data_IF_024574315242
#
_entry.id   IF_024574315242
#
_cell.length_a   1.000
_cell.length_b   1.000
_cell.length_c   1.000
_cell.angle_alpha   90.00
_cell.angle_beta   90.00
_cell.angle_gamma   90.00
#
_symmetry.space_group_name_H-M   'P 1'
#
loop_
_entity.id
_entity.type
_entity.pdbx_description
1 polymer ?
#
# COMPACT_ATOMS: atom_id res chain seq x y z
N UNK A 1 -11.74 -24.44 5.69
CA UNK A 1 -12.84 -23.66 5.65
C UNK A 1 -13.95 -24.42 4.95
N UNK A 2 -15.17 -24.19 5.72
CA UNK A 2 -16.35 -24.62 5.21
C UNK A 2 -17.17 -23.51 5.07
N UNK A 3 -18.05 -23.36 3.86
CA UNK A 3 -19.12 -22.61 3.53
C UNK A 3 -20.51 -23.21 4.09
N UNK A 4 -21.17 -22.80 4.82
CA UNK A 4 -22.56 -23.26 5.10
C UNK A 4 -23.66 -22.46 4.65
N UNK A 5 -23.99 -22.92 3.74
CA UNK A 5 -24.64 -21.82 3.20
C UNK A 5 -24.82 -20.63 3.05
N UNK A 6 -25.96 -19.93 3.09
CA UNK A 6 -26.28 -18.30 3.27
C UNK A 6 -25.83 -17.88 4.67
N UNK A 7 -25.30 -18.85 5.65
CA UNK A 7 -25.01 -18.57 6.71
C UNK A 7 -23.56 -18.49 7.18
N UNK A 8 -23.01 -18.26 6.56
CA UNK A 8 -21.34 -17.82 6.71
C UNK A 8 -20.23 -18.92 6.63
N UNK A 9 -19.72 -18.49 7.06
CA UNK A 9 -18.13 -19.60 6.91
C UNK A 9 -17.32 -20.05 8.19
N UNK A 10 -16.86 -21.32 8.18
CA UNK A 10 -16.53 -21.82 9.56
C UNK A 10 -14.95 -22.29 9.16
N UNK A 11 -14.11 -21.57 9.93
CA UNK A 11 -12.87 -22.27 9.73
C UNK A 11 -12.47 -22.71 10.90
N UNK A 12 -11.40 -23.77 10.46
CA UNK A 12 -10.77 -24.48 11.58
C UNK A 12 -9.29 -24.74 11.01
N UNK A 13 -8.40 -24.59 12.31
CA UNK A 13 -7.23 -24.89 11.69
C UNK A 13 -6.12 -25.45 13.00
N UNK A 14 -5.40 -26.71 12.73
CA UNK A 14 -5.03 -27.72 13.75
C UNK A 14 -3.09 -27.18 13.12
N UNK A 15 -2.72 -26.84 14.11
CA UNK A 15 -0.77 -27.29 13.84
C UNK A 15 -0.37 -27.03 15.11
N UNK A 16 0.98 -28.08 14.71
CA UNK A 16 1.87 -29.00 15.68
C UNK A 16 3.31 -27.94 15.28
N UNK A 17 3.96 -28.23 16.14
CA UNK A 17 5.05 -27.45 16.42
C UNK A 17 6.28 -28.13 17.67
N UNK A 18 7.89 -28.58 17.00
CA UNK A 18 8.38 -29.32 17.84
C UNK A 18 9.80 -28.15 17.61
N UNK A 19 10.03 -27.72 18.64
CA UNK A 19 11.25 -26.70 18.53
C UNK A 19 12.07 -26.83 19.75
N UNK A 20 13.75 -27.21 19.42
CA UNK A 20 14.62 -27.85 20.79
C UNK A 20 14.48 -28.74 21.71
N UNK A 21 12.85 -29.65 21.21
CA UNK A 21 13.00 -31.07 21.83
C UNK A 21 11.70 -30.23 22.46
N UNK A 22 11.35 -29.32 23.01
CA UNK A 22 9.78 -28.80 23.36
C UNK A 22 8.55 -29.08 21.69
N UNK A 23 7.39 -29.77 22.58
CA UNK A 23 6.15 -29.90 21.49
C UNK A 23 5.19 -29.18 22.33
N UNK A 24 4.20 -28.36 20.76
CA UNK A 24 3.20 -27.64 21.44
C UNK A 24 2.27 -27.68 20.00
N UNK A 25 1.05 -27.02 20.38
CA UNK A 25 -0.21 -27.46 19.35
C UNK A 25 -0.83 -26.30 19.51
N UNK A 26 -1.27 -26.01 18.39
CA UNK A 26 -2.55 -24.62 18.37
C UNK A 26 -3.38 -25.10 17.29
N UNK A 27 -4.98 -24.93 18.05
CA UNK A 27 -6.50 -24.76 17.72
C UNK A 27 -6.96 -23.69 17.39
N UNK A 28 -7.76 -23.44 16.31
CA UNK A 28 -8.14 -22.32 16.17
C UNK A 28 -9.13 -22.49 15.03
N UNK A 29 -10.00 -21.81 15.89
CA UNK A 29 -11.46 -22.19 14.98
C UNK A 29 -12.00 -20.07 15.23
N UNK A 30 -12.91 -20.51 13.54
CA UNK A 30 -13.63 -19.82 13.51
C UNK A 30 -15.17 -19.22 13.16
N UNK A 31 -15.89 -18.53 13.17
CA UNK A 31 -17.08 -18.21 12.26
C UNK A 31 -17.16 -17.06 12.06
N UNK A 32 -17.53 -16.89 10.47
CA UNK A 32 -17.93 -15.19 10.08
C UNK A 32 -19.44 -15.32 8.94
N UNK A 33 -20.40 -14.54 9.54
CA UNK A 33 -21.39 -14.40 8.84
C UNK A 33 -21.24 -12.38 8.14
N UNK A 34 -21.31 -12.50 7.05
CA UNK A 34 -21.90 -11.08 6.69
C UNK A 34 -23.10 -10.87 5.54
N UNK A 35 -23.77 -10.18 5.96
CA UNK A 35 -24.73 -10.15 5.03
C UNK A 35 -24.57 -8.65 4.44
N UNK A 36 -25.23 -7.53 4.00
CA UNK A 36 -25.27 -6.33 3.74
C UNK A 36 -25.57 -5.16 4.83
N UNK A 37 -26.88 -5.63 5.96
CA UNK A 37 -26.93 -5.44 7.45
C UNK A 37 -26.21 -5.42 8.61
N UNK A 38 -25.86 -6.81 8.63
CA UNK A 38 -24.97 -7.37 9.93
C UNK A 38 -23.98 -8.27 9.31
N UNK A 39 -23.28 -8.12 10.11
CA UNK A 39 -21.24 -8.77 10.40
C UNK A 39 -21.79 -9.31 11.64
N UNK A 40 -21.06 -10.31 11.66
CA UNK A 40 -20.81 -11.33 13.00
C UNK A 40 -19.42 -12.27 12.99
N UNK A 41 -18.31 -11.80 13.81
CA UNK A 41 -17.29 -12.84 13.58
C UNK A 41 -16.96 -13.31 14.96
N UNK A 42 -16.71 -14.35 14.88
CA UNK A 42 -16.16 -15.44 16.10
C UNK A 42 -14.74 -15.50 15.86
N UNK A 43 -13.48 -15.67 16.65
CA UNK A 43 -12.19 -16.07 16.34
C UNK A 43 -11.96 -16.83 17.72
N UNK A 44 -11.47 -18.03 17.72
CA UNK A 44 -10.83 -18.56 19.13
C UNK A 44 -9.50 -19.30 18.79
N UNK A 45 -7.77 -18.71 19.19
CA UNK A 45 -7.06 -19.33 19.07
C UNK A 45 -6.44 -19.78 20.48
N UNK A 46 -5.87 -20.89 20.65
CA UNK A 46 -5.70 -22.10 22.19
C UNK A 46 -4.24 -22.35 21.77
N UNK A 47 -3.19 -22.31 22.41
CA UNK A 47 -2.18 -22.85 21.98
C UNK A 47 -1.75 -23.60 23.35
N UNK A 48 -1.25 -24.89 23.39
CA UNK A 48 -1.10 -25.71 24.00
C UNK A 48 0.27 -26.14 24.36
N UNK A 49 0.88 -26.76 25.33
CA UNK A 49 2.60 -26.89 25.60
C UNK A 49 3.11 -25.51 25.15
N UNK A 50 4.44 -26.24 24.44
CA UNK A 50 5.87 -25.36 24.14
C UNK A 50 5.42 -24.85 22.64
N UNK A 51 4.34 -24.60 22.08
CA UNK A 51 4.40 -24.00 20.83
C UNK A 51 4.66 -22.88 20.28
N UNK A 52 5.37 -23.08 19.31
CA UNK A 52 6.53 -22.44 18.53
C UNK A 52 6.10 -21.97 17.28
N UNK A 53 6.02 -20.67 16.41
CA UNK A 53 5.79 -20.14 15.28
C UNK A 53 7.14 -20.15 14.75
N UNK A 54 7.44 -19.91 13.23
CA UNK A 54 8.47 -18.93 12.48
C UNK A 54 9.02 -17.81 13.21
N UNK A 55 7.76 -17.18 13.92
CA UNK A 55 8.59 -15.94 14.61
C UNK A 55 9.26 -15.87 15.92
N UNK A 56 9.24 -17.25 16.48
CA UNK A 56 9.83 -17.40 17.44
C UNK A 56 11.24 -17.89 17.34
N UNK A 57 11.58 -18.57 16.24
CA UNK A 57 12.71 -18.90 15.23
C UNK A 57 14.02 -17.84 15.39
N UNK A 58 13.09 -16.48 15.17
CA UNK A 58 14.07 -15.07 14.68
C UNK A 58 14.01 -14.42 16.19
N UNK A 59 13.55 -14.72 17.19
CA UNK A 59 13.51 -13.97 18.68
C UNK A 59 12.32 -15.08 19.45
N UNK A 60 13.64 -15.79 20.36
CA UNK A 60 13.68 -16.79 21.35
C UNK A 60 12.59 -16.50 22.45
N UNK A 61 12.78 -15.07 22.62
CA UNK A 61 12.05 -14.65 23.40
C UNK A 61 11.10 -14.11 23.85
N UNK A 62 10.67 -14.10 22.66
CA UNK A 62 8.86 -13.75 21.84
C UNK A 62 8.41 -14.81 22.36
N UNK A 63 7.51 -13.91 23.78
CA UNK A 63 6.63 -15.24 24.59
C UNK A 63 5.18 -14.86 23.40
N UNK A 64 4.40 -16.08 23.12
CA UNK A 64 3.57 -15.83 22.34
C UNK A 64 2.40 -16.48 23.29
N UNK A 65 1.09 -15.08 22.63
CA UNK A 65 -0.04 -15.63 23.61
C UNK A 65 -0.92 -17.03 23.54
N UNK A 66 -0.69 -17.40 24.69
CA UNK A 66 -1.72 -18.88 25.03
C UNK A 66 -3.37 -19.11 24.68
N UNK A 67 -3.49 -17.53 24.51
CA UNK A 67 -5.03 -17.87 23.88
C UNK A 67 -5.82 -16.27 23.88
N UNK A 68 -6.18 -16.38 22.54
CA UNK A 68 -6.93 -15.14 22.04
C UNK A 68 -8.56 -15.19 22.12
N UNK A 69 -9.55 -14.45 22.24
CA UNK A 69 -10.99 -15.03 21.69
C UNK A 69 -11.35 -13.69 21.21
N UNK A 70 -12.02 -13.66 20.13
CA UNK A 70 -12.46 -12.54 19.50
C UNK A 70 -13.82 -12.71 19.37
N UNK A 71 -15.10 -11.75 19.43
CA UNK A 71 -16.56 -11.82 19.21
C UNK A 71 -16.39 -10.45 18.42
N UNK A 72 -16.99 -10.04 17.09
CA UNK A 72 -17.23 -8.42 16.45
C UNK A 72 -18.52 -8.74 15.86
N UNK A 73 -19.22 -7.92 15.82
CA UNK A 73 -20.44 -7.88 15.30
C UNK A 73 -20.90 -6.23 14.69
N UNK A 74 -21.10 -5.87 14.13
CA UNK A 74 -21.91 -4.89 13.18
C UNK A 74 -22.74 -4.79 12.46
N UNK A 75 -23.60 -3.81 12.46
CA UNK A 75 -24.74 -3.51 11.84
C UNK A 75 -24.56 -2.12 10.79
N UNK A 76 -25.04 -2.37 9.79
CA UNK A 76 -25.38 -1.26 8.95
C UNK A 76 -26.91 -0.59 9.22
N UNK A 77 -27.09 0.45 8.94
CA UNK A 77 -28.00 1.16 9.63
C UNK A 77 -28.89 2.19 8.22
N UNK A 78 -27.28 1.73 6.98
CA UNK A 78 -27.93 2.43 6.23
C UNK A 78 -27.39 4.02 5.96
N UNK A 79 -28.44 5.02 6.08
CA UNK A 79 -28.46 6.04 5.86
C UNK A 79 -27.82 7.45 7.48
N UNK A 80 -28.01 5.98 8.21
CA UNK A 80 -27.72 6.70 9.45
C UNK A 80 -26.03 6.19 9.94
N UNK A 81 -25.58 5.50 9.14
CA UNK A 81 -24.11 4.87 9.00
C UNK A 81 -24.27 3.65 9.75
N UNK A 82 -23.35 3.03 10.17
CA UNK A 82 -22.60 1.70 10.90
C UNK A 82 -22.42 2.18 12.06
N UNK A 83 -22.85 0.66 13.09
CA UNK A 83 -22.57 0.85 14.49
C UNK A 83 -21.67 -0.83 14.51
N UNK A 84 -20.32 -0.63 15.15
CA UNK A 84 -19.54 -1.58 15.64
C UNK A 84 -19.79 -2.16 17.22
N UNK A 85 -19.11 -3.32 17.41
CA UNK A 85 -19.16 -3.87 18.47
C UNK A 85 -18.05 -4.91 18.85
N UNK A 86 -16.77 -5.17 19.36
CA UNK A 86 -16.04 -6.16 19.81
C UNK A 86 -15.77 -6.66 21.10
N UNK A 87 -15.28 -7.68 21.72
CA UNK A 87 -14.93 -8.16 22.47
C UNK A 87 -13.78 -9.04 22.37
N UNK A 88 -12.80 -8.56 22.98
CA UNK A 88 -11.40 -9.37 22.73
C UNK A 88 -10.36 -9.63 23.82
N UNK A 89 -10.22 -10.98 24.61
CA UNK A 89 -9.77 -11.70 25.26
C UNK A 89 -7.93 -12.15 24.54
N UNK A 90 -7.41 -11.77 25.02
CA UNK A 90 -6.11 -12.17 25.20
C UNK A 90 -5.35 -12.91 26.30
N UNK A 91 -5.04 -13.92 26.49
CA UNK A 91 -3.60 -14.28 27.73
C UNK A 91 -2.18 -14.38 27.03
N UNK A 92 -1.59 -13.65 27.10
CA UNK A 92 -0.34 -13.40 27.00
C UNK A 92 0.47 -14.73 27.73
N UNK A 93 1.43 -14.80 27.10
CA UNK A 93 2.68 -16.01 27.38
C UNK A 93 3.00 -15.93 29.04
N UNK A 94 3.35 -14.50 29.19
CA UNK A 94 3.69 -14.71 30.92
C UNK A 94 2.41 -14.75 31.91
N UNK A 95 1.25 -14.79 31.08
CA UNK A 95 -0.05 -15.35 31.96
C UNK A 95 -1.16 -14.18 32.17
N UNK A 96 -0.49 -13.17 31.95
CA UNK A 96 -1.47 -11.94 31.67
C UNK A 96 -2.45 -11.60 30.84
N UNK A 97 -3.48 -11.02 31.20
CA UNK A 97 -4.93 -11.22 30.77
C UNK A 97 -5.76 -9.65 30.36
N UNK A 98 -5.61 -9.73 29.06
CA UNK A 98 -6.20 -8.76 28.45
C UNK A 98 -7.61 -8.98 28.05
N UNK A 99 -8.60 -8.09 28.53
CA UNK A 99 -10.27 -8.21 28.26
C UNK A 99 -10.30 -6.92 27.55
N UNK A 100 -10.16 -6.30 26.16
CA UNK A 100 -11.28 -5.27 25.83
C UNK A 100 -12.18 -5.60 24.90
N UNK A 101 -13.25 -4.42 25.68
CA UNK A 101 -14.66 -4.22 25.02
C UNK A 101 -14.29 -3.05 24.07
N UNK A 102 -15.18 -2.82 22.59
CA UNK A 102 -14.84 -1.98 21.61
C UNK A 102 -16.45 -1.61 21.64
N UNK A 103 -16.72 -0.31 21.47
CA UNK A 103 -17.62 0.03 20.89
C UNK A 103 -17.38 1.45 19.38
N UNK A 104 -18.11 1.17 18.41
CA UNK A 104 -17.65 2.11 17.14
C UNK A 104 -19.05 2.34 16.67
N UNK A 105 -18.60 3.98 16.43
CA UNK A 105 -20.02 4.24 15.06
C UNK A 105 -19.54 4.60 14.31
N UNK A 106 -19.48 4.93 12.73
CA UNK A 106 -19.20 5.63 11.35
C UNK A 106 -20.71 5.73 10.78
N UNK A 107 -20.35 6.80 10.07
CA UNK A 107 -21.54 8.04 9.44
C UNK A 107 -20.57 8.39 7.82
N UNK A 108 -21.12 8.15 7.28
CA UNK A 108 -20.81 8.97 5.54
C UNK A 108 -21.43 10.64 6.06
N UNK A 109 -21.00 11.54 6.04
CA UNK A 109 -21.25 13.02 5.96
C UNK A 109 -22.03 13.45 4.52
N UNK A 110 -21.12 14.59 4.25
CA UNK A 110 -21.87 14.88 3.29
C UNK A 110 -20.38 14.81 2.03
N UNK A 111 -20.80 14.65 0.87
CA UNK A 111 -19.62 14.45 -0.43
C UNK A 111 -19.55 13.14 -0.27
N UNK A 112 -17.74 12.98 0.10
CA UNK A 112 -16.95 11.61 0.31
C UNK A 112 -16.36 12.01 1.98
N UNK A 113 -17.16 12.71 2.86
CA UNK A 113 -16.60 13.06 4.45
C UNK A 113 -17.08 11.51 4.99
N UNK A 114 -16.53 11.68 6.40
CA UNK A 114 -16.88 10.58 7.36
C UNK A 114 -16.53 10.82 8.95
N UNK A 115 -17.13 10.35 9.59
CA UNK A 115 -17.45 10.78 10.67
C UNK A 115 -17.12 9.62 11.32
N UNK A 116 -16.19 9.12 12.73
CA UNK A 116 -15.69 7.81 13.12
C UNK A 116 -15.95 8.25 14.39
N UNK A 117 -16.67 7.67 15.46
CA UNK A 117 -16.42 7.81 16.86
C UNK A 117 -15.96 6.27 17.58
N UNK A 118 -15.31 5.97 18.62
CA UNK A 118 -14.94 4.90 19.05
C UNK A 118 -14.95 4.86 20.44
N UNK A 119 -15.17 4.04 21.18
CA UNK A 119 -15.42 3.96 22.89
C UNK A 119 -14.44 2.42 23.27
N UNK A 120 -13.13 2.14 24.20
CA UNK A 120 -12.71 1.35 24.25
C UNK A 120 -12.51 1.23 25.96
N UNK A 121 -12.49 -0.14 26.33
CA UNK A 121 -12.90 -0.12 27.67
C UNK A 121 -11.91 -1.60 28.07
N UNK A 122 -11.06 -1.88 28.86
CA UNK A 122 -10.16 -2.91 29.44
C UNK A 122 -11.55 -3.31 30.58
N UNK A 123 -11.68 -4.38 30.37
CA UNK A 123 -12.39 -5.04 31.18
C UNK A 123 -11.59 -5.75 32.75
N UNK A 124 -11.99 -4.79 33.86
CA UNK A 124 -11.09 -5.60 35.19
C UNK A 124 -10.18 -4.69 35.42
N UNK A 125 -10.11 -3.51 34.67
CA UNK A 125 -9.03 -2.38 34.47
C UNK A 125 -9.82 -0.92 34.78
N UNK A 126 -9.41 0.04 35.32
CA UNK A 126 -10.54 1.24 34.86
C UNK A 126 -9.95 1.76 34.10
N UNK A 127 -8.91 1.69 33.15
CA UNK A 127 -8.71 2.04 31.60
C UNK A 127 -9.81 2.70 30.81
N UNK A 128 -10.03 3.44 30.12
CA UNK A 128 -10.86 3.42 28.74
C UNK A 128 -10.39 4.62 28.15
N UNK A 129 -10.67 4.54 27.26
CA UNK A 129 -10.22 5.35 25.61
C UNK A 129 -11.71 5.99 24.61
N UNK A 130 -11.87 7.29 24.74
CA UNK A 130 -12.48 7.42 23.53
C UNK A 130 -11.87 8.21 22.67
N UNK A 131 -12.12 8.05 21.56
CA UNK A 131 -11.84 8.20 20.20
C UNK A 131 -12.85 9.32 19.25
N UNK A 132 -13.00 10.36 19.01
CA UNK A 132 -13.95 10.56 17.66
C UNK A 132 -12.83 11.08 16.88
N UNK A 133 -12.90 11.23 15.19
CA UNK A 133 -12.13 11.19 14.07
C UNK A 133 -13.42 12.31 12.92
N UNK A 134 -12.68 12.84 12.00
CA UNK A 134 -13.41 13.60 11.30
C UNK A 134 -12.73 13.85 9.98
N UNK A 135 -13.07 12.50 8.55
CA UNK A 135 -12.04 13.03 7.40
C UNK A 135 -13.06 13.45 6.27
N UNK A 136 -12.06 14.81 5.88
CA UNK A 136 -12.55 15.43 4.92
C UNK A 136 -12.04 15.24 3.35
N UNK A 137 -12.10 14.74 2.67
CA UNK A 137 -11.16 14.66 1.16
C UNK A 137 -11.66 15.73 0.67
N UNK A 138 -10.87 15.79 -0.19
CA UNK A 138 -11.33 17.23 -0.68
C UNK A 138 -10.53 16.88 -2.81
N UNK A 139 -10.80 15.88 -2.95
CA UNK A 139 -10.96 15.43 -4.16
C UNK A 139 -9.24 15.09 -4.51
N UNK A 140 -9.01 16.05 -5.67
CA UNK A 140 -7.09 16.19 -6.10
C UNK A 140 -6.28 17.03 -5.19
N UNK A 141 -6.91 17.38 -3.79
CA UNK A 141 -6.60 18.05 -2.99
C UNK A 141 -5.77 17.65 -1.94
N UNK A 142 -6.57 16.64 -1.72
CA UNK A 142 -5.78 16.48 -0.45
C UNK A 142 -6.75 15.55 0.51
N UNK A 143 -6.57 15.62 2.17
CA UNK A 143 -7.44 15.06 3.14
C UNK A 143 -7.65 15.44 4.14
N UNK A 144 -8.37 16.33 4.48
CA UNK A 144 -8.09 16.47 6.16
C UNK A 144 -8.40 15.79 6.88
N UNK A 145 -7.76 15.02 7.70
CA UNK A 145 -8.59 14.37 9.10
C UNK A 145 -8.02 14.91 10.69
N UNK A 146 -9.12 15.25 11.46
CA UNK A 146 -9.31 15.68 12.66
C UNK A 146 -9.56 14.31 13.70
N UNK A 147 -8.63 14.08 14.50
CA UNK A 147 -9.27 13.81 15.65
C UNK A 147 -8.84 14.08 17.20
N UNK A 148 -9.62 13.71 18.19
CA UNK A 148 -9.86 14.21 19.52
C UNK A 148 -9.91 12.36 20.22
N UNK A 149 -9.00 12.10 21.02
CA UNK A 149 -8.46 11.10 21.49
C UNK A 149 -9.07 11.17 23.39
N UNK A 150 -10.07 10.98 24.43
CA UNK A 150 -9.46 11.25 25.93
C UNK A 150 -9.55 9.84 26.52
N UNK A 151 -8.56 9.59 27.45
CA UNK A 151 -8.75 9.03 28.13
C UNK A 151 -8.85 9.08 29.67
N UNK A 152 -9.03 7.82 31.12
CA UNK A 152 -9.66 7.92 31.99
C UNK A 152 -8.32 8.69 32.86
N UNK A 153 -7.23 8.71 32.13
CA UNK A 153 -5.91 9.42 32.80
C UNK A 153 -6.11 10.81 32.54
N UNK A 154 -7.32 11.25 32.30
CA UNK A 154 -7.17 13.00 32.10
C UNK A 154 -6.41 13.43 30.33
N UNK A 155 -5.60 11.97 29.91
CA UNK A 155 -4.96 12.36 28.70
C UNK A 155 -6.07 12.91 27.35
N UNK A 156 -6.19 13.72 27.34
CA UNK A 156 -6.42 14.50 25.99
C UNK A 156 -6.10 14.74 24.71
N UNK A 157 -5.52 13.83 23.71
CA UNK A 157 -5.00 14.34 22.34
C UNK A 157 -5.61 14.49 21.41
N UNK A 158 -5.30 15.64 20.42
CA UNK A 158 -5.74 15.92 19.79
C UNK A 158 -4.96 16.43 18.40
N UNK A 159 -5.21 15.53 17.15
CA UNK A 159 -4.82 15.45 16.12
C UNK A 159 -5.07 16.27 14.80
N UNK A 160 -4.20 16.71 13.93
CA UNK A 160 -5.08 17.23 12.64
C UNK A 160 -3.85 17.03 11.39
N UNK A 161 -4.29 16.44 10.84
CA UNK A 161 -3.65 15.61 9.68
C UNK A 161 -3.83 16.66 8.30
N UNK A 162 -3.37 16.87 7.55
CA UNK A 162 -3.75 17.27 5.97
C UNK A 162 -2.34 16.75 4.80
N UNK A 163 -3.14 15.78 4.37
CA UNK A 163 -2.12 15.40 3.25
C UNK A 163 -2.74 15.00 1.62
N UNK A 164 -2.04 15.20 1.32
CA UNK A 164 -1.74 14.66 -0.41
C UNK A 164 -0.93 13.66 -0.68
N UNK A 165 -1.81 11.89 -1.19
CA UNK A 165 -0.86 11.94 -1.91
C UNK A 165 0.12 12.11 -3.24
N UNK A 166 1.40 11.41 -3.20
CA UNK A 166 1.75 11.35 -4.24
C UNK A 166 0.84 10.71 -5.67
N UNK A 167 0.68 12.08 -6.73
CA UNK A 167 0.33 10.94 -7.88
C UNK A 167 0.88 9.74 -8.51
N UNK A 168 0.53 8.89 -9.00
CA UNK A 168 1.18 7.55 -9.56
C UNK A 168 2.17 8.36 -10.50
N UNK A 169 1.59 9.33 -11.67
CA UNK A 169 3.06 9.97 -12.40
C UNK A 169 3.82 10.89 -11.61
N UNK A 170 3.92 12.27 -12.38
CA UNK A 170 4.92 13.18 -11.63
C UNK A 170 3.97 14.10 -10.83
N UNK A 171 4.74 14.59 -10.44
CA UNK A 171 3.43 15.00 -9.07
C UNK A 171 4.45 15.66 -7.82
N UNK A 172 3.30 16.74 -7.59
CA UNK A 172 3.45 16.55 -5.77
C UNK A 172 2.72 15.94 -5.00
N UNK A 173 3.55 15.50 -3.57
CA UNK A 173 2.75 15.01 -2.72
C UNK A 173 2.79 15.62 -1.58
N UNK A 174 2.15 15.93 -0.28
CA UNK A 174 2.72 16.51 1.08
C UNK A 174 1.78 16.11 2.21
N UNK A 175 2.47 15.90 3.11
CA UNK A 175 1.45 15.58 4.60
C UNK A 175 1.90 16.71 5.60
N UNK A 176 0.84 17.43 5.83
CA UNK A 176 1.50 18.63 7.26
C UNK A 176 0.41 17.81 8.45
N UNK A 177 1.47 17.48 9.47
CA UNK A 177 0.62 16.92 10.91
C UNK A 177 0.60 18.14 11.93
N UNK A 178 -0.36 18.15 12.67
CA UNK A 178 -0.07 18.24 14.17
C UNK A 178 -0.99 17.51 15.39
N UNK A 179 -0.21 17.67 16.33
CA UNK A 179 -0.56 16.69 17.57
C UNK A 179 0.03 17.48 18.53
N UNK A 180 -1.25 17.74 20.07
CA UNK A 180 -1.41 17.93 21.02
C UNK A 180 -1.67 17.09 22.24
N UNK A 181 -1.00 17.58 23.11
CA UNK A 181 -1.87 17.05 24.67
C UNK A 181 -1.81 17.51 25.83
N UNK A 182 -2.15 16.74 26.65
CA UNK A 182 -2.34 17.69 27.87
C UNK A 182 -1.39 17.71 28.95
N UNK A 183 -0.35 16.70 28.39
CA UNK A 183 0.64 16.24 28.78
C UNK A 183 2.04 15.75 28.32
N UNK A 184 1.79 16.13 27.01
CA UNK A 184 2.90 16.23 25.85
C UNK A 184 3.40 17.34 25.44
N UNK A 185 4.98 17.61 25.02
CA UNK A 185 4.89 18.79 23.65
C UNK A 185 4.18 18.62 22.54
N UNK A 186 3.96 19.61 22.15
CA UNK A 186 3.10 19.57 20.93
C UNK A 186 3.94 19.14 19.80
N UNK A 187 3.84 17.78 18.82
CA UNK A 187 4.10 17.29 17.73
C UNK A 187 3.88 17.91 17.02
N UNK A 188 4.98 18.18 15.84
CA UNK A 188 4.58 18.77 14.46
C UNK A 188 5.46 18.32 13.28
N UNK A 189 4.47 18.04 12.52
CA UNK A 189 5.26 16.95 11.07
C UNK A 189 4.83 17.91 9.89
N UNK A 190 5.78 18.23 8.90
CA UNK A 190 5.83 18.81 7.49
C UNK A 190 6.40 18.33 6.73
N UNK A 191 6.07 17.42 5.32
CA UNK A 191 6.82 16.69 4.47
C UNK A 191 6.42 17.06 3.39
N UNK A 192 7.23 16.92 2.22
CA UNK A 192 6.96 17.50 0.75
C UNK A 192 7.46 16.08 -0.13
N UNK A 193 7.11 15.33 -1.05
CA UNK A 193 7.64 14.83 -1.36
C UNK A 193 6.88 15.11 -3.27
N UNK A 194 8.47 15.30 -4.32
CA UNK A 194 8.89 15.88 -5.66
C UNK A 194 8.45 14.83 -6.35
N UNK A 195 7.75 13.74 -7.00
CA UNK A 195 8.09 13.40 -8.25
C UNK A 195 8.20 13.67 -9.40
N UNK A 196 9.29 13.48 -9.53
CA UNK A 196 9.75 14.11 -11.31
C UNK A 196 9.93 12.68 -12.10
N UNK A 197 9.91 12.39 -13.42
CA UNK A 197 10.35 11.34 -13.97
C UNK A 197 11.50 10.57 -14.02
N UNK A 198 12.68 11.44 -13.29
CA UNK A 198 13.81 10.45 -13.15
C UNK A 198 14.61 10.66 -11.65
N UNK A 199 13.30 11.41 -10.76
CA UNK A 199 14.10 11.45 -9.41
C UNK A 199 12.84 11.98 -8.08
N UNK A 200 12.94 11.41 -7.76
CA UNK A 200 12.14 11.26 -6.24
C UNK A 200 12.69 12.71 -5.33
N UNK A 201 12.34 13.37 -5.05
CA UNK A 201 13.09 14.29 -3.84
C UNK A 201 12.00 14.52 -3.05
N UNK A 202 12.30 14.42 -1.80
CA UNK A 202 11.92 13.98 -0.79
C UNK A 202 12.37 14.92 0.63
N UNK A 203 11.64 16.22 1.32
CA UNK A 203 12.32 16.06 2.26
C UNK A 203 10.89 17.04 3.01
N UNK A 204 11.59 16.51 4.85
CA UNK A 204 10.20 17.00 5.68
C UNK A 204 11.31 17.77 7.09
N UNK A 205 10.16 17.85 7.81
CA UNK A 205 10.77 18.06 9.24
C UNK A 205 9.97 18.27 10.21
N UNK A 206 10.20 17.09 11.72
CA UNK A 206 9.06 16.71 12.39
C UNK A 206 9.60 17.03 14.18
N UNK A 207 9.05 16.77 15.13
CA UNK A 207 9.47 17.25 16.40
C UNK A 207 8.70 17.76 17.41
N UNK A 208 9.16 17.79 18.23
CA UNK A 208 8.21 18.50 19.72
C UNK A 208 9.22 20.02 19.74
N UNK A 209 8.53 20.78 20.35
CA UNK A 209 9.35 22.14 21.21
C UNK A 209 10.54 22.07 21.78
N UNK A 210 11.66 22.33 20.97
CA UNK A 210 13.00 22.48 21.30
C UNK A 210 13.90 20.81 20.47
N UNK A 211 12.89 19.92 19.93
CA UNK A 211 13.71 18.95 19.15
C UNK A 211 12.74 18.86 17.89
N UNK A 212 13.62 19.49 16.84
CA UNK A 212 13.14 19.48 15.55
C UNK A 212 14.50 18.61 14.89
N UNK A 213 14.00 17.65 14.41
CA UNK A 213 14.56 16.55 12.92
C UNK A 213 14.21 17.09 11.81
N UNK A 214 15.19 17.61 10.98
CA UNK A 214 15.00 17.94 9.78
C UNK A 214 15.74 16.61 8.99
N UNK A 215 14.87 16.45 7.47
CA UNK A 215 15.92 15.33 6.38
C UNK A 215 15.39 15.47 5.34
N UNK A 216 16.07 14.88 4.52
CA UNK A 216 15.84 15.28 3.38
C UNK A 216 16.61 13.96 1.84
N UNK A 217 15.59 13.45 1.22
CA UNK A 217 16.38 12.31 0.17
C UNK A 217 16.11 12.24 -0.91
N UNK A 218 17.01 11.65 -2.17
CA UNK A 218 16.80 11.70 -2.99
C UNK A 218 16.61 10.41 -3.79
N UNK A 219 15.96 9.90 -4.58
CA UNK A 219 16.09 8.68 -4.79
C UNK A 219 15.49 8.45 -6.36
N UNK A 220 16.21 7.60 -7.11
CA UNK A 220 16.08 6.95 -8.26
C UNK A 220 16.85 6.04 -8.96
N UNK A 221 16.64 5.80 -10.37
CA UNK A 221 17.27 4.32 -10.86
C UNK A 221 17.81 5.31 -12.00
N UNK A 222 19.58 4.53 -12.50
CA UNK A 222 20.41 4.85 -13.43
C UNK A 222 20.22 3.56 -14.16
N UNK A 223 20.05 3.29 -15.67
CA UNK A 223 19.99 2.09 -16.26
C UNK A 223 20.88 2.72 -17.41
N UNK A 224 22.28 1.72 -17.34
CA UNK A 224 23.13 1.70 -18.53
C UNK A 224 22.69 0.68 -19.36
N UNK A 225 22.41 1.05 -20.64
CA UNK A 225 21.82 0.26 -21.56
C UNK A 225 22.44 0.34 -23.23
N UNK A 226 22.28 -0.55 -23.92
CA UNK A 226 23.03 -0.10 -25.67
C UNK A 226 23.32 0.90 -25.85
N UNK A 227 21.66 1.69 -26.11
CA UNK A 227 21.58 2.81 -26.26
C UNK A 227 22.07 3.95 -25.84
N UNK A 228 22.30 3.61 -24.61
CA UNK A 228 22.92 5.02 -23.55
C UNK A 228 22.21 4.74 -21.80
N UNK A 229 22.70 6.08 -21.24
CA UNK A 229 22.19 6.00 -20.11
C UNK A 229 20.98 6.80 -19.64
N UNK A 230 20.25 5.92 -19.22
CA UNK A 230 18.69 6.43 -18.86
C UNK A 230 18.46 6.92 -16.68
N UNK A 231 18.07 7.96 -17.05
CA UNK A 231 17.58 7.71 -15.81
C UNK A 231 15.68 7.71 -15.32
N UNK A 232 15.57 7.05 -13.89
CA UNK A 232 13.95 6.96 -14.01
C UNK A 232 13.55 6.92 -12.40
N UNK A 233 12.68 7.43 -12.05
CA UNK A 233 12.16 7.93 -11.06
C UNK A 233 12.57 6.32 -9.93
N UNK A 234 11.94 5.28 -10.25
CA UNK A 234 11.96 4.13 -9.15
C UNK A 234 11.63 2.91 -10.39
N UNK A 235 12.54 1.82 -10.37
CA UNK A 235 12.74 0.56 -11.28
C UNK A 235 12.45 -0.71 -10.15
N UNK A 236 10.92 -1.07 -9.68
CA UNK A 236 11.00 -2.25 -8.76
C UNK A 236 11.29 -3.40 -9.24
N UNK A 237 10.96 -3.82 -10.68
CA UNK A 237 10.80 -5.23 -11.12
C UNK A 237 11.62 -5.29 -12.42
N UNK A 238 10.90 -4.84 -13.18
CA UNK A 238 11.70 -4.69 -14.68
C UNK A 238 11.78 -3.75 -15.41
N UNK A 239 12.39 -3.40 -16.54
CA UNK A 239 12.28 -1.95 -17.68
C UNK A 239 11.95 -2.85 -19.03
N UNK A 240 11.70 -1.59 -19.77
CA UNK A 240 12.05 -1.69 -21.38
C UNK A 240 12.56 -0.41 -21.73
N UNK A 241 13.82 -0.27 -22.85
CA UNK A 241 13.77 0.69 -23.02
C UNK A 241 13.35 0.11 -24.44
N UNK A 242 12.04 1.48 -25.04
CA UNK A 242 11.82 1.16 -26.49
C UNK A 242 12.59 2.29 -27.21
N UNK A 243 12.69 1.34 -28.57
CA UNK A 243 13.65 2.23 -29.46
C UNK A 243 13.02 2.51 -30.74
N UNK A 244 13.08 3.76 -31.49
CA UNK A 244 12.18 3.95 -32.61
C UNK A 244 13.10 4.15 -33.90
N UNK A 245 14.70 3.35 -33.34
CA UNK A 245 15.67 3.68 -34.57
C UNK A 245 16.10 4.78 -34.81
N UNK A 246 16.03 6.17 -34.02
CA UNK A 246 16.86 7.15 -34.34
C UNK A 246 15.50 8.07 -34.03
N UNK A 247 14.50 8.35 -34.26
CA UNK A 247 13.19 9.05 -35.03
C UNK A 247 12.65 9.50 -32.85
N UNK A 248 13.12 10.88 -32.99
CA UNK A 248 12.55 11.46 -31.77
C UNK A 248 10.89 11.79 -31.64
N UNK A 249 10.95 12.26 -30.33
CA UNK A 249 9.30 12.67 -30.10
C UNK A 249 8.30 11.71 -30.72
N UNK A 250 8.53 10.52 -30.90
CA UNK A 250 7.33 9.63 -30.87
C UNK A 250 6.55 9.48 -29.53
N UNK A 251 5.41 9.50 -29.57
CA UNK A 251 4.92 9.00 -28.56
C UNK A 251 4.98 7.35 -28.35
N UNK A 252 5.08 6.99 -26.84
CA UNK A 252 5.11 5.83 -26.50
C UNK A 252 3.66 5.09 -25.40
N UNK A 253 3.46 4.09 -25.78
CA UNK A 253 2.25 4.05 -24.81
C UNK A 253 2.34 1.97 -24.05
N UNK A 254 2.26 2.54 -22.90
CA UNK A 254 2.53 0.87 -22.36
C UNK A 254 0.95 0.79 -21.61
N UNK A 255 0.24 -0.36 -21.89
CA UNK A 255 -1.03 -0.50 -21.70
C UNK A 255 -2.04 0.19 -21.87
N UNK A 256 -1.97 1.20 -22.91
CA UNK A 256 -2.51 1.84 -23.78
C UNK A 256 -2.75 3.25 -23.29
N UNK A 257 -1.47 3.65 -22.32
CA UNK A 257 -1.29 5.02 -21.30
C UNK A 257 -0.01 5.05 -22.10
N UNK A 258 0.07 6.59 -22.35
CA UNK A 258 0.97 7.30 -23.29
C UNK A 258 1.78 7.78 -21.79
N UNK A 259 3.01 6.94 -21.61
CA UNK A 259 4.18 6.97 -20.77
C UNK A 259 5.19 8.45 -20.94
N UNK A 260 5.04 8.64 -22.12
CA UNK A 260 6.07 9.60 -22.81
C UNK A 260 6.60 9.34 -23.88
N UNK A 261 7.55 10.02 -24.73
CA UNK A 261 8.13 10.42 -26.08
C UNK A 261 9.50 10.22 -26.25
N UNK A 262 9.62 9.62 -27.52
CA UNK A 262 11.17 9.19 -27.49
C UNK A 262 12.21 10.68 -27.66
N UNK A 263 13.45 10.10 -26.98
CA UNK A 263 14.33 11.31 -26.58
C UNK A 263 15.27 11.77 -28.29
N UNK A 264 16.13 12.21 -28.50
CA UNK A 264 16.85 13.01 -29.43
C UNK A 264 17.17 11.61 -30.34
N UNK A 265 17.44 10.59 -29.73
CA UNK A 265 18.30 9.37 -30.07
C UNK A 265 17.15 8.31 -30.24
N UNK A 266 15.66 8.66 -30.33
CA UNK A 266 14.61 7.73 -30.40
C UNK A 266 14.48 6.97 -29.30
N UNK A 267 14.94 6.83 -27.99
CA UNK A 267 14.53 6.01 -27.11
C UNK A 267 13.48 6.86 -25.96
N UNK A 268 12.99 5.62 -25.55
CA UNK A 268 12.10 5.79 -24.10
C UNK A 268 12.69 4.75 -23.01
N UNK A 269 12.65 5.37 -22.12
CA UNK A 269 12.90 4.32 -20.48
C UNK A 269 11.41 3.80 -20.40
N UNK A 270 10.65 2.87 -20.26
CA UNK A 270 9.73 2.27 -19.54
C UNK A 270 9.92 1.74 -18.10
N UNK A 271 10.10 1.97 -16.69
CA UNK A 271 10.78 1.82 -16.18
C UNK A 271 9.65 0.62 -15.14
N UNK A 272 8.51 0.73 -15.70
CA UNK A 272 7.56 0.24 -14.35
C UNK A 272 6.67 -1.06 -15.59
N UNK A 273 7.87 -2.06 -15.62
CA UNK A 273 7.55 -3.16 -16.26
C UNK A 273 7.63 -4.74 -15.36
N UNK A 274 6.26 -5.05 -14.83
CA UNK A 274 6.03 -6.23 -14.15
C UNK A 274 6.78 -7.17 -15.18
N UNK A 275 7.51 -8.51 -14.14
CA UNK A 275 8.34 -9.62 -14.43
C UNK A 275 7.51 -10.29 -14.77
N UNK A 276 8.16 -10.83 -15.82
CA UNK A 276 7.03 -12.23 -16.31
C UNK A 276 5.44 -12.03 -16.67
N UNK A 277 5.15 -10.92 -16.78
CA UNK A 277 4.12 -10.46 -16.96
C UNK A 277 4.00 -9.48 -18.93
N UNK A 278 3.38 -10.15 -19.76
CA UNK A 278 3.15 -9.70 -21.31
C UNK A 278 2.92 -8.23 -21.34
N UNK A 279 3.55 -7.46 -21.03
CA UNK A 279 3.04 -5.91 -21.36
C UNK A 279 2.91 -5.66 -23.09
N UNK A 280 1.85 -4.64 -23.09
CA UNK A 280 1.43 -3.86 -24.54
C UNK A 280 2.62 -2.80 -24.58
N UNK A 281 3.15 -2.89 -25.48
CA UNK A 281 3.95 -1.31 -25.83
C UNK A 281 3.56 -0.97 -27.30
N UNK A 282 3.51 0.31 -27.48
CA UNK A 282 2.75 0.53 -28.19
C UNK A 282 3.29 2.04 -28.71
N UNK A 283 3.63 2.20 -30.23
CA UNK A 283 4.05 3.92 -30.82
C UNK A 283 2.97 4.14 -31.54
N UNK A 284 2.62 5.85 -31.63
CA UNK A 284 2.08 6.39 -32.44
C UNK A 284 2.84 6.99 -33.83
N UNK A 285 2.65 6.21 -34.79
CA UNK A 285 3.30 6.59 -35.77
C UNK A 285 2.85 7.69 -36.74
N UNK A 286 2.41 8.31 -36.22
CA UNK A 286 1.30 9.82 -37.20
C UNK A 286 2.59 11.00 -36.99
N UNK A 287 3.33 10.56 -35.85
CA UNK A 287 4.61 11.72 -36.17
C UNK A 287 5.89 10.85 -36.61
N UNK A 288 5.90 9.72 -37.64
CA UNK A 288 6.88 8.90 -38.17
C UNK A 288 6.87 9.78 -39.36
N UNK A 289 7.95 10.00 -40.41
CA UNK A 289 7.76 10.51 -41.62
C UNK A 289 7.51 9.52 -42.80
N UNK A 290 6.59 9.92 -43.56
CA UNK A 290 5.69 8.81 -44.56
C UNK A 290 6.30 7.92 -45.48
N UNK A 291 8.17 7.82 -45.18
CA UNK A 291 8.88 6.76 -46.12
C UNK A 291 9.29 5.64 -45.00
N UNK A 292 8.80 5.99 -43.71
CA UNK A 292 9.32 4.95 -42.33
C UNK A 292 7.75 3.58 -42.37
N UNK A 293 8.64 2.49 -43.06
CA UNK A 293 7.41 1.19 -42.59
C UNK A 293 7.59 0.67 -41.02
N UNK A 294 6.71 1.38 -40.42
CA UNK A 294 6.22 0.94 -39.06
C UNK A 294 5.72 -0.73 -38.98
N UNK A 295 6.45 -1.93 -39.51
CA UNK A 295 4.95 -2.86 -39.82
C UNK A 295 4.39 -3.52 -38.38
N UNK A 296 5.02 -2.99 -36.99
CA UNK A 296 4.54 -3.55 -36.08
C UNK A 296 4.76 -2.34 -35.31
N UNK A 297 3.46 -1.87 -35.00
CA UNK A 297 3.30 -0.63 -34.07
C UNK A 297 2.76 -0.90 -32.97
N UNK A 298 2.95 -2.15 -32.44
CA UNK A 298 2.76 -3.04 -31.38
C UNK A 298 3.31 -3.95 -30.52
N UNK A 299 3.86 -4.36 -29.89
CA UNK A 299 4.54 -5.61 -29.68
C UNK A 299 3.97 -5.81 -27.63
N UNK A 300 4.21 -7.41 -27.41
CA UNK A 300 4.29 -7.41 -26.39
C UNK A 300 4.88 -8.40 -25.83
N UNK A 301 5.53 -7.80 -24.97
CA UNK A 301 7.07 -8.50 -24.49
C UNK A 301 6.78 -8.92 -22.99
N UNK A 302 7.11 -9.93 -22.59
CA UNK A 302 7.48 -10.76 -21.05
C UNK A 302 8.97 -10.42 -20.80
N UNK A 303 8.86 -9.32 -19.70
CA UNK A 303 10.63 -9.22 -19.43
C UNK A 303 11.09 -10.14 -17.85
N UNK A 304 11.88 -10.61 -17.75
CA UNK A 304 12.29 -11.32 -16.73
C UNK A 304 12.26 -10.48 -15.36
N UNK A 305 12.43 -11.04 -13.96
CA UNK A 305 12.58 -10.22 -13.25
C UNK A 305 13.61 -9.77 -12.87
N UNK A 306 13.85 -8.58 -12.46
CA UNK A 306 15.06 -7.87 -12.30
C UNK A 306 16.30 -7.50 -13.48
N UNK A 307 15.45 -7.65 -14.83
CA UNK A 307 16.51 -7.48 -15.79
C UNK A 307 15.85 -6.29 -16.58
N UNK A 308 16.24 -5.56 -17.84
CA UNK A 308 15.79 -4.96 -18.71
C UNK A 308 15.45 -5.12 -20.39
N UNK A 309 14.82 -5.05 -20.74
CA UNK A 309 14.98 -5.58 -22.62
C UNK A 309 14.73 -4.21 -23.54
N UNK A 310 15.57 -4.15 -24.52
CA UNK A 310 15.63 -3.27 -25.73
C UNK A 310 14.44 -3.64 -26.50
N UNK A 311 13.49 -3.07 -26.61
CA UNK A 311 12.49 -3.24 -27.77
C UNK A 311 12.21 -2.15 -28.69
N UNK A 312 12.57 -3.30 -30.61
CA UNK A 312 12.69 -2.19 -31.54
C UNK A 312 11.31 -2.44 -31.55
N UNK A 313 10.19 -1.08 -32.47
CA UNK A 313 9.31 -0.97 -33.06
C UNK A 313 9.31 -0.82 -34.25
N UNK A 314 10.61 -0.27 -34.90
CA UNK A 314 10.88 0.53 -36.33
C UNK A 314 11.80 -0.71 -36.38
N UNK A 315 11.59 -1.16 -37.47
CA UNK A 315 12.44 -2.04 -37.97
C UNK A 315 13.05 -0.98 -39.62
N UNK A 316 14.38 -0.51 -39.67
CA UNK A 316 14.93 0.01 -41.49
C UNK A 316 14.85 -0.99 -42.15
N UNK A 317 14.42 -1.56 -43.08
CA UNK A 317 14.52 -2.87 -43.95
C UNK A 317 15.96 -1.96 -45.03
N UNK A 318 16.45 -2.35 -45.05
CA UNK A 318 17.77 -2.56 -46.07
C UNK A 318 17.01 -2.51 -47.53
N UNK A 319 17.67 -1.50 -48.09
CA UNK A 319 16.46 -1.54 -49.63
C UNK A 319 17.42 -3.06 -50.28
N UNK A 320 16.82 -3.89 -50.36
CA UNK A 320 17.41 -4.62 -51.32
C UNK A 320 18.04 -4.58 -52.65
N UNK A 321 19.08 -4.31 -52.86
CA UNK A 321 20.04 -3.81 -54.06
C UNK A 321 19.37 -5.24 -54.66
N UNK A 322 18.18 -5.38 -55.98
CA UNK A 322 18.01 -6.21 -56.96
C UNK A 322 19.44 -5.95 -57.89
N UNK A 323 20.33 -7.07 -57.48
CA UNK A 323 21.54 -7.35 -58.52
C UNK A 323 20.86 -7.36 -60.11
N UNK A 324 20.81 -6.37 -60.97
CA UNK A 324 20.76 -6.38 -62.41
C UNK A 324 21.65 -7.86 -62.92
N UNK A 325 21.38 -9.30 -62.94
CA UNK A 325 22.13 -10.05 -63.59
C UNK A 325 22.16 -9.78 -65.36
N UNK A 326 22.82 -9.57 -65.90
CA UNK A 326 22.73 -9.40 -67.12
C UNK A 326 23.53 -10.43 -67.85
#
# INVERSE_FOLDING_TARGET
>A
NMRVGNFGVLNAALAQSRFEGDKGHQVALGYQYNSQRIGFGYQRLQRHGDYADLSRVGSPDMQLSKSSEQVTLSVNLNAYGSIGAGYFDVRAGDGTRTRLINLSYSKPLWGSSSVYLSANREVGDSQWAVQAQLVIPFDLHGTLALSMERSNEGETLQRVNYSRAVPAGVGVGYNLGYAAGSDRDAYRQADVTWRLQSVQLQAGVYGSSGEMTRWADASGSLVWMDAGVFAANRIDDAFVVVSTAGYADVPVRYENQEIGRTDAKGHLLVPYSSGYYRGKYEIDPMNLPPDVLAPDVEQRVAVRRGSGYLLSLIHISEPTRLRRIS
#
